data_IF_772690201306
#
_entry.id   IF_772690201306
#
_cell.length_a   1.000
_cell.length_b   1.000
_cell.length_c   1.000
_cell.angle_alpha   90.00
_cell.angle_beta   90.00
_cell.angle_gamma   90.00
#
_symmetry.space_group_name_H-M   'P 1'
#
loop_
_entity.id
_entity.type
_entity.pdbx_description
1 polymer ?
#
# COMPACT_ATOMS: atom_id res chain seq x y z
N UNK A 1 -18.36 26.00 2.18
CA UNK A 1 -18.19 25.01 1.15
C UNK A 1 -17.67 23.72 1.60
N UNK A 2 -17.77 23.47 2.49
CA UNK A 2 -18.37 22.16 3.59
C UNK A 2 -19.62 21.34 3.00
N UNK A 3 -20.26 21.66 3.36
CA UNK A 3 -22.07 21.27 3.22
C UNK A 3 -21.97 20.10 1.78
N UNK A 4 -21.49 20.22 0.84
CA UNK A 4 -21.80 19.57 -0.10
C UNK A 4 -21.34 17.89 0.27
N UNK A 5 -19.97 17.60 1.02
CA UNK A 5 -19.43 16.35 1.54
C UNK A 5 -20.43 15.56 2.59
N UNK A 6 -21.14 16.69 3.21
CA UNK A 6 -21.77 16.49 3.98
C UNK A 6 -23.53 15.84 3.65
N UNK A 7 -23.31 14.15 2.80
CA UNK A 7 -24.52 13.72 2.71
C UNK A 7 -25.52 13.93 3.94
N UNK A 8 -26.74 13.14 3.52
CA UNK A 8 -28.20 13.16 4.54
C UNK A 8 -27.64 12.83 5.48
N UNK A 9 -26.91 11.59 5.68
CA UNK A 9 -26.66 10.82 7.22
C UNK A 9 -24.98 11.02 7.62
N UNK A 10 -24.70 12.08 7.42
CA UNK A 10 -23.09 12.05 7.70
C UNK A 10 -23.22 11.96 9.31
N UNK A 11 -24.05 13.20 10.14
CA UNK A 11 -23.24 12.69 11.55
C UNK A 11 -24.12 11.39 11.98
N UNK A 12 -25.06 10.21 10.99
CA UNK A 12 -25.04 9.42 11.79
C UNK A 12 -24.03 8.61 11.43
N UNK A 13 -23.32 9.12 10.62
CA UNK A 13 -22.00 7.79 10.23
C UNK A 13 -20.99 8.57 11.31
N UNK A 14 -20.79 9.75 11.61
CA UNK A 14 -19.89 10.27 12.51
C UNK A 14 -20.43 9.14 13.88
N UNK A 15 -21.60 9.65 14.03
CA UNK A 15 -21.51 8.73 15.73
C UNK A 15 -21.28 7.20 15.45
N UNK A 16 -21.68 6.21 14.60
CA UNK A 16 -20.97 5.00 14.26
C UNK A 16 -19.53 5.59 14.13
N UNK A 17 -19.05 5.92 13.52
CA UNK A 17 -17.27 5.62 13.57
C UNK A 17 -16.75 5.77 15.02
N UNK A 18 -16.99 7.12 15.17
CA UNK A 18 -16.93 7.16 16.92
C UNK A 18 -17.26 5.90 17.62
N UNK A 19 -18.30 5.14 17.74
CA UNK A 19 -18.53 4.22 18.62
C UNK A 19 -18.08 2.90 17.87
N UNK A 20 -17.44 3.26 16.74
CA UNK A 20 -15.98 2.13 16.60
C UNK A 20 -15.05 2.18 16.45
N UNK A 21 -14.26 3.52 17.43
CA UNK A 21 -12.83 4.03 17.48
C UNK A 21 -12.81 3.46 18.91
N UNK A 22 -11.68 3.01 18.95
CA UNK A 22 -10.91 2.84 20.14
C UNK A 22 -9.67 3.60 20.40
N UNK A 23 -10.11 4.64 21.36
CA UNK A 23 -9.03 4.86 22.11
C UNK A 23 -7.59 4.26 22.07
N UNK A 24 -6.61 4.46 21.42
CA UNK A 24 -5.23 3.98 21.85
C UNK A 24 -3.90 4.69 21.80
N UNK A 25 -2.91 4.82 22.78
CA UNK A 25 -2.08 5.89 22.39
C UNK A 25 -0.88 4.54 22.51
N UNK A 26 -0.13 4.85 21.03
CA UNK A 26 1.12 3.64 21.11
C UNK A 26 2.15 3.55 21.84
N UNK A 27 2.73 2.16 22.36
CA UNK A 27 3.94 2.66 23.19
C UNK A 27 5.18 2.27 22.25
N UNK A 28 6.13 2.97 22.35
CA UNK A 28 7.65 2.55 21.82
C UNK A 28 7.90 1.34 21.45
N UNK A 29 8.12 -0.30 20.75
CA UNK A 29 8.01 -1.46 21.10
C UNK A 29 9.65 -1.67 19.80
N UNK A 30 10.38 -2.02 20.14
CA UNK A 30 11.48 -2.37 19.28
C UNK A 30 10.87 -3.24 18.46
N UNK A 31 11.02 -3.46 16.98
CA UNK A 31 10.59 -4.11 15.93
C UNK A 31 11.45 -3.94 14.84
N UNK A 32 12.30 -4.83 14.02
CA UNK A 32 13.00 -4.80 12.38
C UNK A 32 11.67 -4.83 11.56
N UNK A 33 11.36 -3.76 10.92
CA UNK A 33 10.43 -3.47 9.76
C UNK A 33 11.21 -3.60 8.66
N UNK A 34 10.35 -3.70 7.84
CA UNK A 34 10.89 -3.65 6.10
C UNK A 34 9.82 -2.86 5.34
N UNK A 35 9.55 -1.96 4.62
CA UNK A 35 8.94 -1.62 3.80
C UNK A 35 8.91 -1.91 2.20
N UNK A 36 8.05 -2.67 1.62
CA UNK A 36 8.31 -2.63 0.25
C UNK A 36 7.07 -1.82 -0.64
N UNK A 37 7.55 -1.30 -1.64
CA UNK A 37 6.97 -0.47 -2.74
C UNK A 37 7.64 -1.08 -4.45
N UNK A 38 6.96 -0.81 -5.19
CA UNK A 38 6.79 -0.88 -6.79
C UNK A 38 6.94 0.48 -7.40
N UNK A 39 7.48 0.49 -8.25
CA UNK A 39 6.78 1.63 -9.29
C UNK A 39 7.77 1.18 -10.87
N UNK A 40 6.95 1.60 -12.05
CA UNK A 40 6.95 1.29 -13.04
C UNK A 40 7.15 2.73 -14.30
N UNK A 41 7.91 3.10 -14.91
CA UNK A 41 7.58 3.34 -15.87
C UNK A 41 7.59 3.70 -17.75
N UNK A 42 7.31 4.06 -18.59
CA UNK A 42 7.41 3.75 -19.77
C UNK A 42 7.45 5.21 -20.72
N UNK A 43 8.33 4.59 -22.20
CA UNK A 43 8.02 5.91 -23.05
C UNK A 43 7.96 5.73 -24.68
N UNK A 44 6.93 5.68 -25.04
CA UNK A 44 7.02 4.99 -26.37
C UNK A 44 7.21 5.76 -27.80
N UNK A 45 7.40 5.14 -28.56
CA UNK A 45 8.22 5.31 -29.58
C UNK A 45 7.30 4.28 -31.32
N UNK A 46 6.84 5.01 -32.23
CA UNK A 46 6.21 4.57 -32.92
C UNK A 46 5.50 2.90 -32.85
N UNK A 47 4.57 2.51 -32.18
CA UNK A 47 3.78 1.69 -31.39
C UNK A 47 4.69 0.59 -30.86
N UNK A 48 6.22 0.80 -30.31
CA UNK A 48 6.57 0.53 -29.71
C UNK A 48 6.97 1.07 -27.93
N UNK A 49 6.98 0.13 -27.30
CA UNK A 49 7.21 1.15 -25.83
C UNK A 49 8.18 0.54 -25.48
N UNK A 50 9.00 1.15 -24.56
CA UNK A 50 10.22 1.33 -23.56
C UNK A 50 9.89 1.05 -22.19
N UNK A 51 9.78 0.24 -21.39
CA UNK A 51 9.44 0.25 -20.15
C UNK A 51 10.48 -0.39 -19.22
N UNK A 52 10.14 -0.11 -17.83
CA UNK A 52 11.04 0.26 -16.65
C UNK A 52 10.41 -0.28 -15.51
N UNK A 53 10.64 -1.29 -14.64
CA UNK A 53 9.66 -1.68 -13.40
C UNK A 53 10.96 -1.85 -12.45
N UNK A 54 10.73 -1.35 -10.94
CA UNK A 54 11.51 -1.77 -10.22
C UNK A 54 10.67 -2.03 -8.66
N UNK A 55 11.33 -2.79 -7.94
CA UNK A 55 10.97 -3.13 -6.70
C UNK A 55 11.37 -3.09 -5.82
N UNK A 56 11.51 -2.75 -4.29
CA UNK A 56 12.77 -2.56 -3.14
C UNK A 56 12.09 -2.45 -1.95
N UNK A 57 13.04 -3.65 -1.09
CA UNK A 57 12.26 -4.24 0.26
C UNK A 57 13.80 -3.00 1.09
N UNK A 58 13.24 -2.40 1.68
CA UNK A 58 14.28 -1.18 2.67
C UNK A 58 13.95 -1.24 4.46
N UNK A 59 15.03 -1.64 5.01
CA UNK A 59 14.41 -1.71 6.60
C UNK A 59 14.02 -0.07 7.26
N UNK A 60 14.03 -0.35 8.29
CA UNK A 60 13.62 0.99 9.35
C UNK A 60 14.74 2.18 8.97
N UNK A 61 15.75 1.62 9.03
CA UNK A 61 17.68 2.30 9.19
C UNK A 61 18.05 2.32 7.93
N UNK A 62 17.25 2.17 6.72
CA UNK A 62 18.03 2.35 5.32
C UNK A 62 19.01 1.36 5.06
N UNK A 63 18.84 0.17 5.49
CA UNK A 63 19.31 -0.82 4.96
C UNK A 63 18.45 -1.43 3.90
N UNK A 64 18.64 -1.36 2.27
CA UNK A 64 18.57 -2.57 1.49
C UNK A 64 18.23 -3.95 1.44
N UNK A 65 16.84 -4.55 1.53
CA UNK A 65 16.95 -6.10 1.96
C UNK A 65 17.38 -6.44 0.08
N UNK A 66 16.60 -6.19 -0.44
CA UNK A 66 16.19 -6.67 -1.79
C UNK A 66 15.88 -5.08 -2.67
N UNK A 67 16.40 -5.52 -4.24
CA UNK A 67 16.44 -4.24 -4.98
C UNK A 67 16.49 -4.81 -6.54
N UNK A 68 14.88 -5.15 -7.07
CA UNK A 68 14.51 -6.10 -8.15
C UNK A 68 14.91 -4.77 -8.79
N UNK A 69 14.90 -5.03 -10.09
CA UNK A 69 14.96 -4.21 -11.66
C UNK A 69 14.20 -4.60 -12.92
N UNK A 70 13.67 -4.41 -13.75
CA UNK A 70 13.43 -5.02 -14.99
C UNK A 70 13.29 -4.43 -15.95
N UNK A 71 13.41 -4.25 -17.31
CA UNK A 71 13.18 -3.44 -18.47
C UNK A 71 12.78 -4.46 -19.82
N UNK A 72 12.67 -3.77 -20.57
CA UNK A 72 12.10 -3.95 -22.11
C UNK A 72 11.48 -3.22 -22.96
N UNK A 73 11.27 -3.83 -24.19
CA UNK A 73 10.82 -3.23 -25.39
C UNK A 73 9.84 -4.36 -25.67
N UNK A 74 8.30 -3.70 -26.36
CA UNK A 74 7.03 -4.17 -26.34
C UNK A 74 5.75 -3.30 -26.55
N UNK A 75 4.78 -3.97 -27.26
CA UNK A 75 3.71 -3.33 -27.29
C UNK A 75 2.96 -4.39 -26.31
N UNK A 76 1.57 -3.37 -25.89
CA UNK A 76 0.86 -3.87 -24.48
C UNK A 76 1.48 -5.09 -23.43
N UNK A 77 2.32 -4.30 -22.62
CA UNK A 77 2.82 -4.56 -21.55
C UNK A 77 2.14 -4.44 -20.41
N UNK A 78 1.71 -5.17 -19.94
CA UNK A 78 0.96 -5.00 -18.44
C UNK A 78 2.02 -4.49 -17.43
N UNK A 79 2.17 -3.63 -17.53
CA UNK A 79 3.48 -3.15 -16.32
C UNK A 79 3.05 -2.89 -14.84
N UNK A 80 1.67 -2.78 -14.60
CA UNK A 80 1.36 -3.24 -13.31
C UNK A 80 1.73 -4.61 -12.69
N UNK A 81 1.00 -5.30 -14.11
CA UNK A 81 1.34 -7.17 -13.42
C UNK A 81 2.59 -7.13 -12.99
N UNK A 82 3.63 -6.70 -13.81
CA UNK A 82 5.20 -7.11 -13.39
C UNK A 82 5.61 -6.50 -12.44
N UNK A 83 4.69 -5.11 -11.66
CA UNK A 83 5.40 -4.38 -10.84
C UNK A 83 5.00 -5.17 -9.66
N UNK A 84 3.51 -5.60 -9.50
CA UNK A 84 2.83 -6.48 -8.80
C UNK A 84 3.36 -7.94 -8.35
N UNK A 85 4.05 -8.61 -9.32
CA UNK A 85 4.66 -9.76 -9.40
C UNK A 85 6.42 -9.16 -8.69
N UNK A 86 6.84 -8.37 -9.22
CA UNK A 86 8.11 -8.44 -8.43
C UNK A 86 8.08 -7.35 -6.74
N UNK A 87 6.55 -7.02 -6.36
CA UNK A 87 6.44 -6.89 -4.82
C UNK A 87 6.15 -7.90 -4.17
N UNK A 88 5.43 -8.93 -4.54
CA UNK A 88 5.47 -10.15 -4.19
C UNK A 88 6.58 -10.80 -3.72
N UNK A 89 7.72 -11.17 -5.32
CA UNK A 89 8.95 -11.51 -4.82
C UNK A 89 9.97 -11.00 -4.15
N UNK A 90 9.56 -9.61 -3.93
CA UNK A 90 10.64 -8.94 -2.56
C UNK A 90 10.41 -9.28 -1.44
N UNK A 91 8.84 -9.76 -1.10
CA UNK A 91 8.05 -9.86 -0.34
C UNK A 91 8.81 -11.50 0.25
N UNK A 92 8.48 -12.46 -0.91
CA UNK A 92 8.95 -13.45 -0.52
C UNK A 92 10.50 -13.53 0.25
N UNK A 93 11.24 -12.80 -0.53
CA UNK A 93 12.60 -12.55 -0.27
C UNK A 93 12.75 -12.12 1.53
N UNK A 94 11.66 -10.76 1.89
CA UNK A 94 12.14 -10.16 2.99
C UNK A 94 11.35 -10.95 4.47
N UNK A 95 10.40 -11.80 4.05
CA UNK A 95 9.59 -12.43 5.17
C UNK A 95 10.73 -13.00 6.27
N UNK A 96 11.31 -13.58 6.05
CA UNK A 96 12.11 -14.62 7.30
C UNK A 96 12.98 -13.23 7.74
N UNK A 97 13.63 -12.13 7.00
CA UNK A 97 14.54 -11.31 7.56
C UNK A 97 14.13 -10.16 8.61
N UNK A 98 12.63 -9.89 8.96
CA UNK A 98 12.25 -9.33 9.60
C UNK A 98 11.27 -9.72 10.53
N UNK A 99 11.06 -8.76 11.71
CA UNK A 99 9.60 -9.10 12.61
C UNK A 99 8.43 -8.62 11.69
N UNK A 100 8.50 -7.76 11.05
CA UNK A 100 7.36 -7.12 10.02
C UNK A 100 7.56 -6.84 8.73
N UNK A 101 7.10 -7.11 7.87
CA UNK A 101 6.52 -6.64 6.11
C UNK A 101 5.63 -5.45 6.28
N UNK A 102 5.75 -4.20 5.62
CA UNK A 102 5.06 -3.21 5.41
C UNK A 102 5.00 -3.58 3.51
N UNK A 103 3.83 -3.96 3.32
CA UNK A 103 3.28 -3.53 1.77
C UNK A 103 2.76 -2.17 1.90
N UNK A 104 3.16 -1.55 0.48
CA UNK A 104 2.79 -0.10 0.32
C UNK A 104 1.52 -0.51 -0.67
N UNK A 105 0.05 0.01 -0.41
CA UNK A 105 -1.02 0.05 -0.91
C UNK A 105 -1.78 -1.06 -0.17
N UNK A 106 -3.27 -1.65 -1.14
CA UNK A 106 -3.97 -2.56 -0.28
C UNK A 106 -4.21 -4.64 -1.04
N UNK A 107 -4.04 -4.71 -0.19
CA UNK A 107 -4.70 -6.58 -0.47
C UNK A 107 -6.09 -6.22 -1.04
N UNK A 108 -7.37 -5.36 -0.85
CA UNK A 108 -7.98 -5.65 -1.16
C UNK A 108 -7.69 -4.84 -2.44
N UNK A 109 -7.04 -4.28 -2.79
CA UNK A 109 -7.05 -3.74 -4.39
C UNK A 109 -6.13 -5.00 -5.08
N UNK A 110 -5.39 -5.72 -4.60
CA UNK A 110 -4.56 -7.00 -4.80
C UNK A 110 -5.38 -8.21 -5.66
N UNK A 111 -6.76 -8.30 -4.52
CA UNK A 111 -7.59 -9.34 -5.22
C UNK A 111 -8.74 -9.24 -5.72
N UNK A 112 -8.53 -7.46 -6.08
CA UNK A 112 -10.04 -7.23 -7.13
C UNK A 112 -9.67 -7.36 -8.21
N UNK A 113 -8.18 -6.82 -8.76
CA UNK A 113 -7.55 -7.04 -9.90
C UNK A 113 -7.26 -8.27 -10.77
N UNK A 114 -7.45 -8.12 -11.90
CA UNK A 114 -7.96 -9.28 -12.54
C UNK A 114 -6.41 -10.21 -12.51
N UNK A 115 -5.46 -10.37 -11.72
CA UNK A 115 -4.26 -10.77 -11.89
C UNK A 115 -4.10 -12.46 -10.77
N UNK A 116 -5.46 -13.01 -10.76
CA UNK A 116 -5.97 -13.90 -10.62
C UNK A 116 -4.65 -15.08 -10.00
N UNK A 117 -3.28 -14.89 -10.58
CA UNK A 117 -2.59 -16.08 -10.96
C UNK A 117 -1.42 -15.38 -9.77
N UNK A 118 -1.60 -14.38 -9.41
CA UNK A 118 -0.62 -13.84 -7.96
C UNK A 118 -1.31 -14.18 -6.57
N UNK A 119 -2.23 -14.00 -6.90
CA UNK A 119 -2.90 -13.73 -5.19
C UNK A 119 -2.97 -15.41 -4.30
N UNK A 120 -2.42 -16.44 -5.24
CA UNK A 120 -2.07 -17.92 -4.70
C UNK A 120 -0.82 -17.49 -3.45
N UNK A 121 0.15 -16.77 -4.65
CA UNK A 121 1.22 -17.04 -4.09
C UNK A 121 1.36 -15.44 -3.13
N UNK A 122 0.67 -14.58 -3.03
CA UNK A 122 0.50 -13.45 -1.97
C UNK A 122 0.18 -14.24 -0.66
N UNK A 123 -0.68 -14.97 -0.79
CA UNK A 123 -1.71 -15.52 0.57
C UNK A 123 -0.65 -17.00 0.83
N UNK A 124 -0.15 -17.36 -0.13
CA UNK A 124 1.28 -18.13 0.80
C UNK A 124 2.40 -17.48 1.26
N UNK A 125 2.77 -16.68 0.75
CA UNK A 125 4.16 -15.60 1.21
C UNK A 125 3.33 -15.05 2.90
N UNK A 126 1.94 -14.51 2.70
CA UNK A 126 1.40 -13.91 4.02
C UNK A 126 1.40 -14.57 4.91
N UNK A 127 1.15 -16.53 4.60
CA UNK A 127 0.96 -17.22 5.93
C UNK A 127 2.15 -17.79 6.54
N UNK A 128 3.42 -17.28 5.46
CA UNK A 128 4.33 -17.98 5.92
C UNK A 128 5.21 -17.45 7.81
N UNK A 129 4.71 -16.20 7.61
CA UNK A 129 5.00 -16.10 9.46
C UNK A 129 3.77 -15.30 9.46
N UNK A 130 3.18 -14.78 8.97
CA UNK A 130 1.90 -13.93 9.85
C UNK A 130 1.89 -12.47 10.64
N UNK A 131 3.51 -11.80 9.27
CA UNK A 131 4.11 -10.96 9.26
C UNK A 131 3.98 -9.79 8.73
N UNK A 132 3.08 -9.99 7.77
CA UNK A 132 2.78 -9.20 6.22
C UNK A 132 1.70 -8.47 6.43
N UNK A 133 2.24 -6.80 6.89
CA UNK A 133 0.80 -5.99 6.55
C UNK A 133 0.62 -5.27 5.92
N UNK A 134 -0.47 -4.76 4.83
CA UNK A 134 -0.44 -4.07 3.82
C UNK A 134 -1.37 -2.58 4.01
N UNK A 135 -0.76 -1.65 4.25
CA UNK A 135 -0.67 -0.28 4.69
C UNK A 135 -0.92 0.99 3.43
N UNK A 136 -2.30 1.22 3.19
CA UNK A 136 -2.91 2.46 2.35
C UNK A 136 -3.03 3.96 3.38
N UNK A 137 -2.68 4.92 2.50
CA UNK A 137 -2.73 6.37 2.80
C UNK A 137 -4.00 6.73 2.43
N UNK A 138 -4.34 6.16 1.56
CA UNK A 138 -6.12 6.66 0.79
C UNK A 138 -6.44 5.22 0.99
N UNK A 139 -8.04 5.27 0.38
CA UNK A 139 -9.11 4.53 0.74
C UNK A 139 -10.29 4.59 0.59
N UNK A 140 -10.73 4.01 -1.06
CA UNK A 140 -11.80 4.69 -1.46
C UNK A 140 -13.01 3.18 -0.89
N UNK A 141 -12.78 2.31 -0.27
CA UNK A 141 -13.49 1.23 0.59
C UNK A 141 -14.85 1.63 1.29
N UNK A 142 -16.17 1.79 0.89
CA UNK A 142 -17.38 2.34 2.07
C UNK A 142 -18.22 1.16 2.73
N UNK A 143 -16.84 0.01 2.88
CA UNK A 143 -18.16 -1.23 3.30
C UNK A 143 -18.35 -1.01 4.80
N UNK A 144 -18.14 -0.19 5.66
CA UNK A 144 -18.66 -0.23 7.12
C UNK A 144 -19.59 0.78 7.27
N UNK A 145 -19.75 1.47 6.21
CA UNK A 145 -20.63 2.72 6.29
C UNK A 145 -22.09 2.92 5.50
N UNK A 146 -21.24 2.06 3.84
CA UNK A 146 -22.59 1.73 2.66
C UNK A 146 -23.93 1.80 2.98
N UNK A 147 -24.37 1.12 4.13
CA UNK A 147 -25.89 0.86 4.57
C UNK A 147 -26.13 2.17 5.13
N UNK A 148 -25.41 3.05 5.28
CA UNK A 148 -25.85 4.64 5.75
C UNK A 148 -25.95 5.61 4.38
N UNK A 149 -25.25 5.38 3.43
CA UNK A 149 -25.61 5.95 1.95
C UNK A 149 -23.89 6.75 2.39
N UNK A 150 -23.08 6.35 2.39
CA UNK A 150 -21.58 7.11 2.37
C UNK A 150 -21.35 7.63 1.37
N UNK A 151 -21.14 9.02 1.02
CA UNK A 151 -20.85 9.40 -0.14
C UNK A 151 -18.90 9.12 -0.37
N UNK A 152 -18.07 9.32 0.64
CA UNK A 152 -16.85 8.86 0.56
C UNK A 152 -16.19 7.55 1.15
N UNK A 153 -14.96 7.16 1.25
CA UNK A 153 -14.64 6.00 1.47
C UNK A 153 -14.64 6.09 3.06
N UNK A 154 -14.63 4.97 4.22
CA UNK A 154 -14.64 5.13 5.21
C UNK A 154 -13.42 5.83 6.48
N UNK A 155 -12.19 5.65 5.29
CA UNK A 155 -11.32 6.68 5.92
C UNK A 155 -11.89 8.20 6.11
N UNK A 156 -12.39 8.59 5.14
CA UNK A 156 -12.60 9.83 5.52
C UNK A 156 -13.97 10.19 6.55
N UNK A 157 -14.43 9.16 7.28
CA UNK A 157 -15.35 9.54 8.24
C UNK A 157 -13.82 9.29 9.55
N UNK A 158 -13.80 8.59 9.69
CA UNK A 158 -12.41 8.07 10.92
C UNK A 158 -11.76 9.78 10.71
N UNK A 159 -11.36 9.99 9.76
CA UNK A 159 -10.69 11.38 9.74
C UNK A 159 -11.24 12.67 10.62
N UNK A 160 -12.44 12.58 10.63
CA UNK A 160 -13.46 13.60 11.25
C UNK A 160 -14.24 13.36 12.51
N UNK A 161 -13.70 12.76 13.21
CA UNK A 161 -14.69 11.67 14.32
C UNK A 161 -13.57 12.45 15.57
N UNK A 162 -12.21 12.51 15.15
CA UNK A 162 -10.84 12.36 16.24
C UNK A 162 -9.77 12.96 16.12
N UNK A 163 -8.85 13.25 16.93
CA UNK A 163 -7.47 13.62 16.12
C UNK A 163 -6.61 12.84 17.18
N UNK A 164 -7.41 12.50 18.20
CA UNK A 164 -6.54 11.39 19.01
C UNK A 164 -5.91 9.88 17.97
N UNK A 165 -4.62 9.37 18.37
CA UNK A 165 -4.50 8.60 18.41
C UNK A 165 -5.33 7.04 18.46
N UNK A 166 -5.23 5.92 17.84
CA UNK A 166 -6.45 4.79 17.84
C UNK A 166 -6.37 4.04 16.81
N UNK A 167 -7.35 3.28 16.84
CA UNK A 167 -7.69 2.37 15.84
C UNK A 167 -9.31 1.92 15.75
N UNK A 168 -9.84 1.47 14.53
CA UNK A 168 -11.43 1.17 14.40
C UNK A 168 -11.78 -0.43 14.67
N UNK A 169 -12.32 -0.99 15.07
CA UNK A 169 -12.71 -1.80 15.23
C UNK A 169 -12.78 -2.70 14.06
N UNK A 170 -12.29 -3.63 13.75
CA UNK A 170 -11.95 -4.97 12.67
C UNK A 170 -13.33 -4.86 12.29
N UNK A 171 -12.97 -4.74 10.65
CA UNK A 171 -14.01 -5.06 9.45
C UNK A 171 -13.21 -6.62 8.46
N UNK A 172 -13.99 -7.59 8.56
CA UNK A 172 -13.70 -8.57 7.96
C UNK A 172 -14.14 -8.77 6.51
N UNK A 173 -13.83 -8.63 5.65
CA UNK A 173 -13.96 -8.90 4.23
C UNK A 173 -14.23 -10.54 3.74
N UNK A 174 -14.80 -11.10 3.57
CA UNK A 174 -14.91 -12.70 2.87
C UNK A 174 -15.25 -12.79 1.64
N UNK A 175 -15.61 -11.37 0.47
CA UNK A 175 -15.76 -11.89 -0.77
C UNK A 175 -15.47 -12.66 -2.25
N UNK A 176 -14.13 -13.13 -1.53
CA UNK A 176 -12.54 -13.53 -2.49
C UNK A 176 -12.75 -14.85 -2.26
N UNK A 177 -13.39 -15.65 -1.17
CA UNK A 177 -13.18 -16.97 -1.02
C UNK A 177 -12.46 -16.98 0.60
N UNK A 178 -12.83 -18.21 0.45
CA UNK A 178 -12.62 -19.34 1.97
C UNK A 178 -11.07 -19.11 2.43
N UNK A 179 -10.24 -18.64 1.68
CA UNK A 179 -8.64 -18.79 1.24
C UNK A 179 -8.05 -17.19 2.07
N UNK A 180 -8.82 -16.32 1.22
CA UNK A 180 -8.64 -14.59 0.45
C UNK A 180 -9.70 -13.73 1.72
N UNK A 181 -9.73 -13.81 2.85
CA UNK A 181 -10.36 -13.31 3.84
C UNK A 181 -9.54 -12.43 4.18
N UNK A 182 -9.90 -10.93 3.86
CA UNK A 182 -9.04 -9.60 5.13
C UNK A 182 -9.90 -9.33 5.61
N UNK A 183 -8.95 -8.72 6.55
CA UNK A 183 -9.58 -8.15 7.79
C UNK A 183 -9.04 -7.16 8.04
N UNK A 184 -9.67 -6.04 8.04
CA UNK A 184 -8.96 -3.93 8.02
C UNK A 184 -9.05 -3.29 9.15
N UNK A 185 -8.29 -2.76 9.32
CA UNK A 185 -8.88 -1.59 10.49
C UNK A 185 -8.03 -0.24 10.10
N UNK A 186 -8.50 0.64 10.45
CA UNK A 186 -8.18 2.23 10.16
C UNK A 186 -7.51 2.75 11.57
N UNK A 187 -5.99 3.69 11.20
CA UNK A 187 -5.28 3.35 12.65
C UNK A 187 -4.72 4.74 12.44
N UNK A 188 -5.01 5.65 13.90
CA UNK A 188 -4.46 7.17 13.76
C UNK A 188 -3.29 6.30 14.83
N UNK A 189 -1.41 6.67 14.12
CA UNK A 189 -0.31 6.32 15.20
C UNK A 189 0.15 7.33 16.30
N UNK A 190 -0.18 8.70 15.89
CA UNK A 190 -0.01 9.37 16.93
C UNK A 190 -0.82 10.96 16.42
N UNK A 191 -1.04 12.12 17.63
CA UNK A 191 -2.09 13.17 17.37
C UNK A 191 -2.14 14.04 16.32
N UNK A 192 -2.92 14.06 15.64
CA UNK A 192 -3.31 14.97 14.78
C UNK A 192 -2.36 14.62 13.47
N UNK A 193 -2.05 13.40 13.35
CA UNK A 193 -1.72 12.84 12.20
C UNK A 193 -2.69 12.01 11.08
N UNK A 194 -2.63 11.82 9.89
CA UNK A 194 -3.65 11.19 8.74
C UNK A 194 -3.52 9.83 9.50
N UNK A 195 -4.92 9.03 9.17
CA UNK A 195 -5.24 8.07 9.04
C UNK A 195 -4.60 7.42 8.19
N UNK A 196 -4.49 5.92 8.28
CA UNK A 196 -3.56 5.08 7.62
C UNK A 196 -4.84 3.62 7.71
N UNK A 197 -5.03 3.40 6.57
CA UNK A 197 -5.58 1.77 6.55
C UNK A 197 -4.21 0.65 6.64
N UNK A 198 -4.53 -0.40 7.80
CA UNK A 198 -4.22 -1.63 8.15
C UNK A 198 -5.15 -2.70 7.17
N UNK A 199 -4.16 -3.70 6.43
CA UNK A 199 -5.02 -4.69 6.08
C UNK A 199 -3.85 -5.84 6.26
N UNK A 200 -4.62 -6.95 7.01
CA UNK A 200 -4.10 -8.54 7.34
C UNK A 200 -5.02 -9.48 6.72
N UNK A 201 -4.24 -10.62 6.23
CA UNK A 201 -4.36 -11.77 5.98
C UNK A 201 -5.25 -12.56 6.79
N UNK A 202 -6.89 -13.12 6.70
CA UNK A 202 -7.46 -13.52 8.18
C UNK A 202 -8.39 -13.53 8.64
N UNK A 203 -8.59 -13.50 9.02
CA UNK A 203 -10.15 -13.27 10.47
C UNK A 203 -9.77 -13.24 12.01
N UNK A 204 -8.69 -13.93 11.85
CA UNK A 204 -8.92 -14.46 13.88
C UNK A 204 -7.33 -13.66 14.18
N UNK A 205 -7.39 -11.82 13.94
CA UNK A 205 -7.15 -10.88 14.80
C UNK A 205 -7.49 -10.44 16.13
N UNK A 206 -6.87 -10.37 16.70
CA UNK A 206 -7.66 -9.83 18.42
C UNK A 206 -7.07 -8.80 18.33
N UNK A 207 -7.74 -7.76 19.10
CA UNK A 207 -7.31 -6.65 19.88
C UNK A 207 -6.16 -6.33 19.51
N UNK A 208 -5.80 -6.90 21.24
CA UNK A 208 -3.94 -7.22 21.63
C UNK A 208 -3.25 -7.29 20.04
N UNK A 209 -3.00 -7.87 19.07
CA UNK A 209 -2.41 -8.30 17.90
C UNK A 209 -2.29 -6.86 17.67
N UNK A 210 -3.78 -6.13 17.18
CA UNK A 210 -3.38 -4.51 16.96
C UNK A 210 -2.75 -3.86 17.56
N UNK A 211 -3.42 -3.83 18.44
CA UNK A 211 -2.41 -2.77 19.79
C UNK A 211 -0.66 -3.13 19.56
N UNK A 212 -0.60 -4.18 19.74
CA UNK A 212 0.96 -4.83 19.62
C UNK A 212 1.87 -4.52 18.26
N UNK A 213 1.04 -4.56 16.91
CA UNK A 213 1.21 -3.71 15.99
C UNK A 213 1.21 -2.28 15.74
N UNK A 214 0.55 -1.88 16.05
CA UNK A 214 0.47 -0.34 16.49
C UNK A 214 1.70 -0.03 17.12
N UNK A 215 2.37 -0.40 18.63
CA UNK A 215 3.47 0.09 19.01
C UNK A 215 4.50 -0.40 18.59
N UNK A 216 4.85 -1.56 17.60
CA UNK A 216 6.17 -1.94 16.40
C UNK A 216 5.98 -0.17 15.56
N UNK A 217 4.78 -0.26 14.90
CA UNK A 217 4.64 0.59 14.30
C UNK A 217 5.10 1.88 14.37
N UNK A 218 4.75 2.16 15.46
CA UNK A 218 4.69 3.38 16.23
C UNK A 218 6.48 3.88 16.05
N UNK A 219 6.95 3.16 16.28
CA UNK A 219 8.59 2.96 17.07
C UNK A 219 9.13 3.48 15.50
N UNK A 220 8.97 3.61 14.39
CA UNK A 220 9.17 3.12 13.33
C UNK A 220 8.45 4.18 12.62
N UNK A 221 7.92 5.05 12.55
CA UNK A 221 6.59 5.85 12.16
C UNK A 221 7.51 7.63 12.08
N UNK A 222 7.42 7.97 11.25
CA UNK A 222 7.29 9.43 11.01
C UNK A 222 6.14 10.13 10.74
N UNK A 223 5.99 11.05 11.31
CA UNK A 223 4.33 11.64 10.85
C UNK A 223 3.51 11.29 11.05
N UNK A 224 3.18 9.87 11.26
CA UNK A 224 2.16 9.24 11.34
C UNK A 224 2.20 7.71 10.11
N UNK A 225 3.17 7.86 9.74
CA UNK A 225 3.46 7.00 8.61
C UNK A 225 4.86 6.12 8.56
N UNK A 226 4.78 4.65 8.55
CA UNK A 226 6.34 3.91 8.44
C UNK A 226 7.02 4.78 8.11
N UNK A 227 8.27 4.87 8.31
CA UNK A 227 9.43 5.42 7.41
C UNK A 227 10.18 4.19 7.01
N UNK A 228 9.99 3.09 7.08
CA UNK A 228 10.16 2.58 6.26
C UNK A 228 9.67 2.18 4.52
N UNK A 229 8.71 2.54 4.65
CA UNK A 229 7.39 2.62 3.53
C UNK A 229 7.63 3.94 2.43
N UNK A 230 8.18 4.55 3.40
CA UNK A 230 8.52 6.14 2.57
C UNK A 230 10.19 6.55 2.28
N UNK A 231 10.90 5.02 2.85
CA UNK A 231 12.03 5.02 2.16
C UNK A 231 12.16 3.94 0.84
N UNK A 232 11.19 3.09 0.61
CA UNK A 232 10.71 1.72 -0.22
C UNK A 232 10.19 2.77 -1.50
N UNK A 233 9.27 3.77 -1.22
CA UNK A 233 8.57 4.48 -2.13
C UNK A 233 9.90 5.49 -2.87
N UNK A 234 10.61 6.05 -2.14
CA UNK A 234 11.81 7.15 -2.63
C UNK A 234 13.17 6.18 -3.43
N UNK A 235 13.33 4.85 -3.05
CA UNK A 235 14.45 4.14 -3.34
C UNK A 235 13.71 3.48 -5.08
N UNK A 236 12.41 3.11 -5.61
CA UNK A 236 11.84 2.39 -6.57
C UNK A 236 11.63 3.63 -7.29
N UNK A 237 11.50 5.09 -7.41
CA UNK A 237 11.19 5.54 -8.14
C UNK A 237 11.73 5.59 -9.27
N UNK A 238 10.79 5.68 -10.36
CA UNK A 238 11.75 5.79 -11.94
C UNK A 238 11.38 6.91 -12.59
N UNK A 239 12.33 7.91 -12.68
CA UNK A 239 12.19 8.86 -13.50
C UNK A 239 12.38 9.47 -14.72
N UNK A 240 11.53 9.90 -15.30
CA UNK A 240 11.60 10.15 -17.22
C UNK A 240 12.81 10.53 -17.28
N UNK A 241 13.84 11.12 -16.76
CA UNK A 241 15.57 11.41 -17.12
C UNK A 241 16.37 9.88 -16.85
N UNK A 242 15.93 8.91 -16.36
CA UNK A 242 16.25 7.64 -16.19
C UNK A 242 15.80 7.05 -17.30
N UNK A 243 14.89 6.98 -17.89
CA UNK A 243 14.06 6.54 -19.10
C UNK A 243 14.43 7.17 -20.38
N UNK A 244 14.85 8.27 -20.65
CA UNK A 244 15.95 9.18 -21.42
C UNK A 244 16.85 8.59 -21.54
N UNK A 245 17.99 8.37 -20.79
CA UNK A 245 19.12 7.98 -20.77
C UNK A 245 19.14 6.37 -21.08
N UNK A 246 18.33 5.49 -20.96
CA UNK A 246 17.75 4.28 -21.60
C UNK A 246 17.72 4.31 -22.71
N UNK A 247 16.94 5.29 -22.98
CA UNK A 247 16.44 5.51 -24.55
C UNK A 247 17.99 6.02 -25.65
N UNK A 248 18.62 6.65 -24.88
CA UNK A 248 19.62 7.17 -25.79
C UNK A 248 20.78 6.40 -25.53
N UNK A 249 20.86 5.26 -24.44
CA UNK A 249 21.62 4.13 -24.52
C UNK A 249 21.92 2.89 -25.48
N UNK A 250 20.40 2.51 -25.78
CA UNK A 250 20.06 1.63 -26.44
C UNK A 250 19.69 1.99 -28.22
N UNK A 251 20.66 3.50 -28.10
CA UNK A 251 20.32 4.23 -29.49
C UNK A 251 18.91 4.54 -30.47
N UNK A 252 18.29 4.33 -29.10
CA UNK A 252 16.45 4.17 -29.67
C UNK A 252 16.01 5.84 -30.13
N UNK A 253 16.78 6.90 -29.59
CA UNK A 253 16.96 8.19 -30.16
C UNK A 253 16.85 8.63 -31.55
N UNK A 254 17.35 7.68 -32.51
CA UNK A 254 17.56 7.70 -33.57
C UNK A 254 16.67 7.31 -34.44
N UNK A 255 15.91 6.66 -34.04
CA UNK A 255 14.79 5.81 -34.85
C UNK A 255 13.72 6.54 -35.58
N UNK A 256 13.46 6.16 -36.48
CA UNK A 256 12.28 7.56 -36.99
C UNK A 256 10.93 7.68 -36.07
N UNK A 257 10.57 8.67 -36.09
CA UNK A 257 9.37 9.32 -35.03
C UNK A 257 9.88 9.05 -33.34
N UNK A 258 11.29 9.09 -33.33
CA UNK A 258 11.67 9.40 -31.91
C UNK A 258 11.27 11.05 -32.18
N UNK A 259 10.44 11.83 -31.18
CA UNK A 259 10.18 13.16 -31.78
C UNK A 259 11.46 13.62 -30.97
N UNK A 260 12.48 14.53 -31.78
CA UNK A 260 12.84 15.84 -31.60
C UNK A 260 11.67 16.65 -31.40
N UNK A 261 11.15 16.70 -30.01
CA UNK A 261 10.05 17.83 -29.82
C UNK A 261 10.87 19.03 -30.00
N UNK A 262 11.58 19.64 -31.04
CA UNK A 262 11.16 20.98 -31.02
C UNK A 262 10.73 22.32 -29.92
N UNK A 263 11.22 22.60 -28.78
CA UNK A 263 11.25 23.49 -28.39
C UNK A 263 11.74 24.95 -28.55
#
# INVERSE_FOLDING_TARGET
>A
MLSILKGPKFEQILKKAKENWVEYNPEKHESVTAGIDSSFNNTKFQGIELWAATAVSVKSNGEILVDLHDSGLGSDVDLSKIASKMEIEACEKTVDEVDLVLMDGSLHSQFMTRQSSLDAIVVKTMKKKNNVIFIAKTSNTKKQFEKYGSLAGDIFYYNHITKSPGFSKLFVEKKYGSDKIIASTFVRLSESTPIIKLEFLGEDHSENEIKSTLNKLYKNSVGGYPYALKLAHNNCKISDKELAKMVSLLGLSNEIGSREVLG
#
